data_IF_897683657928
#
_entry.id   IF_897683657928
#
_cell.length_a   1.000
_cell.length_b   1.000
_cell.length_c   1.000
_cell.angle_alpha   90.00
_cell.angle_beta   90.00
_cell.angle_gamma   90.00
#
_symmetry.space_group_name_H-M   'P 1'
#
loop_
_entity.id
_entity.type
_entity.pdbx_description
1 polymer ?
#
# COMPACT_ATOMS: atom_id res chain seq x y z
N UNK A 1 -2.11 -1.31 10.72
CA UNK A 1 -1.75 -1.43 9.24
C UNK A 1 -3.11 -2.73 9.32
N UNK A 2 -4.15 -3.03 8.31
CA UNK A 2 -4.77 -4.41 8.10
C UNK A 2 -4.49 -4.92 7.02
N UNK A 3 -4.11 -6.47 7.40
CA UNK A 3 -4.16 -7.26 5.64
C UNK A 3 -5.61 -7.55 5.22
N UNK A 4 -5.81 -8.21 3.90
CA UNK A 4 -6.63 -8.54 3.32
C UNK A 4 -6.24 -9.55 2.26
N UNK A 5 -6.40 -10.62 2.06
CA UNK A 5 -6.12 -11.38 0.90
C UNK A 5 -7.58 -11.61 0.40
N UNK A 6 -7.05 -11.42 -1.18
CA UNK A 6 -8.18 -12.15 -1.98
C UNK A 6 -8.16 -13.46 -2.77
N UNK A 7 -8.82 -14.47 -2.81
CA UNK A 7 -9.03 -15.45 -3.13
C UNK A 7 -9.50 -15.39 -4.45
N UNK A 8 -9.08 -15.53 -5.81
CA UNK A 8 -10.16 -15.58 -6.82
C UNK A 8 -10.66 -17.15 -6.95
N UNK A 9 -12.01 -16.93 -7.44
CA UNK A 9 -12.34 -18.55 -7.73
C UNK A 9 -12.25 -19.03 -8.96
N UNK A 10 -11.03 -19.65 -8.46
CA UNK A 10 -10.45 -20.56 -9.36
C UNK A 10 -10.13 -22.10 -9.27
N UNK A 11 -10.25 -23.20 -9.78
CA UNK A 11 -10.58 -24.27 -9.28
C UNK A 11 -8.92 -24.95 -8.94
N UNK A 12 -8.94 -25.46 -7.52
CA UNK A 12 -8.08 -26.21 -6.76
C UNK A 12 -6.88 -25.53 -6.73
N UNK A 13 -6.25 -24.57 -7.07
CA UNK A 13 -4.88 -23.52 -7.53
C UNK A 13 -5.19 -22.41 -5.84
N UNK A 14 -4.47 -22.96 -5.00
CA UNK A 14 -4.24 -21.39 -4.19
C UNK A 14 -3.76 -20.01 -4.51
N UNK A 15 -4.47 -19.44 -5.53
CA UNK A 15 -4.11 -18.41 -6.28
C UNK A 15 -4.92 -17.25 -5.22
N UNK A 16 -3.81 -16.12 -4.87
CA UNK A 16 -4.27 -15.13 -3.59
C UNK A 16 -3.97 -13.80 -3.81
N UNK A 17 -4.23 -13.02 -3.70
CA UNK A 17 -3.41 -11.11 -3.90
C UNK A 17 -3.95 -11.04 -2.36
N UNK A 18 -2.84 -10.60 -1.81
CA UNK A 18 -2.58 -9.83 -0.61
C UNK A 18 -2.90 -8.16 -0.65
N UNK A 19 -3.21 -7.62 0.15
CA UNK A 19 -3.53 -6.11 -0.20
C UNK A 19 -3.16 -5.88 1.08
N UNK A 20 -2.27 -4.64 1.62
CA UNK A 20 -1.80 -4.23 2.83
C UNK A 20 -2.73 -2.75 2.83
N UNK A 21 -3.75 -2.74 3.70
CA UNK A 21 -4.37 -1.16 4.02
C UNK A 21 -3.94 -0.10 5.20
N UNK A 22 -3.72 1.05 4.50
CA UNK A 22 -2.76 2.07 5.58
C UNK A 22 -3.99 2.75 6.43
N UNK A 23 -3.58 3.02 7.72
CA UNK A 23 -4.43 3.65 8.01
C UNK A 23 -4.94 5.55 7.89
N UNK A 24 -4.63 5.59 6.46
CA UNK A 24 -4.83 6.65 5.51
C UNK A 24 -5.66 6.64 5.13
N UNK A 25 -6.57 7.69 4.77
CA UNK A 25 -8.20 8.33 3.94
C UNK A 25 -7.08 8.60 2.85
N UNK A 26 -7.90 8.52 1.68
CA UNK A 26 -7.08 8.98 0.39
C UNK A 26 -7.44 10.59 0.24
N UNK A 27 -9.11 11.11 0.92
CA UNK A 27 -9.21 12.53 1.29
C UNK A 27 -8.60 13.19 2.08
N UNK A 28 -7.60 12.57 2.98
CA UNK A 28 -7.05 13.24 3.85
C UNK A 28 -5.79 14.07 2.93
N UNK A 29 -5.65 13.67 1.71
CA UNK A 29 -4.10 14.00 0.99
C UNK A 29 -5.06 15.03 0.32
N UNK A 30 -3.33 16.15 0.29
CA UNK A 30 -3.56 17.38 -0.58
C UNK A 30 -2.43 17.91 -1.22
N UNK A 31 -2.22 19.30 -1.50
CA UNK A 31 -0.86 19.52 -1.59
C UNK A 31 0.33 19.03 -2.20
N UNK A 32 1.08 18.95 -1.33
CA UNK A 32 2.57 18.58 -1.74
C UNK A 32 2.72 16.90 -1.43
N UNK A 33 1.71 16.54 -0.44
CA UNK A 33 1.24 15.20 -0.05
C UNK A 33 0.97 14.23 -1.41
N UNK A 34 0.65 14.81 -2.12
CA UNK A 34 -0.07 14.32 -3.39
C UNK A 34 1.27 13.83 -4.53
N UNK A 35 2.01 15.21 -4.49
CA UNK A 35 3.15 14.99 -5.01
C UNK A 35 3.99 13.92 -4.58
N UNK A 36 4.41 13.96 -3.12
CA UNK A 36 4.70 12.78 -2.39
C UNK A 36 4.23 10.96 -2.93
N UNK A 37 2.89 11.36 -3.03
CA UNK A 37 2.33 10.20 -3.57
C UNK A 37 2.28 9.31 -4.35
N UNK A 38 2.59 10.48 -5.59
CA UNK A 38 3.02 10.03 -6.97
C UNK A 38 4.21 9.85 -7.18
N UNK A 39 5.45 10.16 -6.19
CA UNK A 39 6.30 9.45 -6.54
C UNK A 39 6.67 8.52 -5.77
N UNK A 40 6.25 7.84 -4.97
CA UNK A 40 5.70 6.69 -4.43
C UNK A 40 5.30 5.56 -5.17
N UNK A 41 4.64 6.02 -5.66
CA UNK A 41 3.76 5.47 -6.64
C UNK A 41 4.57 4.78 -8.05
N UNK A 42 5.48 5.56 -8.58
CA UNK A 42 6.61 5.35 -9.29
C UNK A 42 7.40 4.30 -8.72
N UNK A 43 8.24 4.51 -7.44
CA UNK A 43 8.99 3.75 -7.41
C UNK A 43 8.49 2.67 -6.77
N UNK A 44 7.24 2.56 -6.57
CA UNK A 44 6.42 1.39 -6.34
C UNK A 44 6.29 -0.14 -7.15
N UNK A 45 5.82 0.96 -8.18
CA UNK A 45 5.52 0.21 -9.35
C UNK A 45 6.93 -0.20 -9.83
N UNK A 46 7.89 0.24 -9.95
CA UNK A 46 9.52 0.15 -10.85
C UNK A 46 10.61 -0.81 -9.58
N UNK A 47 10.55 -0.46 -8.79
CA UNK A 47 10.94 -1.24 -7.50
C UNK A 47 10.97 -2.33 -6.99
N UNK A 48 9.30 -2.28 -6.47
CA UNK A 48 8.95 -3.04 -5.34
C UNK A 48 7.97 -4.06 -6.39
N UNK A 49 7.31 -4.11 -7.32
CA UNK A 49 6.51 -4.35 -7.70
C UNK A 49 5.35 -4.09 -7.34
N UNK A 50 4.68 -3.19 -6.78
CA UNK A 50 3.63 -3.07 -5.70
C UNK A 50 2.64 -1.59 -6.26
N UNK A 51 1.46 -1.56 -6.46
CA UNK A 51 0.85 -0.52 -6.48
C UNK A 51 0.06 0.02 -5.28
N UNK A 52 0.05 1.14 -5.33
CA UNK A 52 -0.67 1.83 -4.36
C UNK A 52 -2.23 2.72 -4.93
N UNK A 53 -3.36 2.47 -4.17
CA UNK A 53 -4.59 2.62 -4.57
C UNK A 53 -5.41 2.49 -3.75
N UNK A 54 -6.98 2.76 -3.90
CA UNK A 54 -7.50 3.02 -2.85
C UNK A 54 -8.22 1.62 -2.69
N UNK A 55 -8.42 1.30 -1.22
CA UNK A 55 -9.67 0.47 -0.86
C UNK A 55 -10.87 0.55 -1.05
N UNK A 56 -11.82 -0.68 -1.18
CA UNK A 56 -13.56 -0.28 -1.20
C UNK A 56 -13.81 0.55 0.44
N UNK A 57 -12.83 0.31 1.23
CA UNK A 57 -13.21 1.37 2.77
C UNK A 57 -12.41 3.18 2.83
N UNK A 58 -12.21 3.39 1.40
CA UNK A 58 -11.95 4.66 1.08
C UNK A 58 -10.29 4.74 1.43
N UNK A 59 -9.54 3.95 2.44
CA UNK A 59 -8.61 3.98 2.58
C UNK A 59 -7.37 3.51 1.56
N UNK A 60 -6.31 4.34 1.83
CA UNK A 60 -5.04 3.73 0.80
C UNK A 60 -4.60 2.20 1.14
N UNK A 61 -3.92 1.80 0.18
CA UNK A 61 -3.63 0.24 0.04
C UNK A 61 -2.69 0.31 -0.94
N UNK A 62 -1.55 -0.71 -0.65
CA UNK A 62 -0.75 -1.17 -1.46
C UNK A 62 -0.89 -3.03 -1.66
N UNK A 63 -1.47 -3.11 -2.81
CA UNK A 63 -1.27 -4.76 -3.63
C UNK A 63 -0.49 -4.81 -4.34
N UNK A 64 0.40 -6.32 -4.37
CA UNK A 64 1.15 -6.72 -5.37
C UNK A 64 0.72 -6.89 -6.71
N UNK A 65 1.87 -6.61 -7.83
CA UNK A 65 1.36 -6.63 -9.11
C UNK A 65 1.12 -8.33 -9.79
N UNK A 66 1.93 -8.91 -8.88
CA UNK A 66 1.78 -10.64 -9.30
C UNK A 66 1.12 -11.26 -8.21
N UNK A 67 0.29 -12.40 -8.61
CA UNK A 67 -0.68 -13.19 -7.60
C UNK A 67 0.38 -13.91 -6.70
N UNK A 68 0.07 -14.29 -5.56
CA UNK A 68 1.30 -15.40 -4.97
C UNK A 68 0.44 -16.60 -5.28
N UNK A 69 1.15 -17.78 -5.59
CA UNK A 69 0.15 -19.04 -5.62
C UNK A 69 -0.08 -19.88 -4.80
N UNK A 70 1.01 -19.80 -4.00
CA UNK A 70 0.71 -20.81 -2.58
C UNK A 70 0.36 -19.88 -1.19
N UNK A 71 0.26 -21.30 -0.30
CA UNK A 71 -0.08 -20.04 1.21
C UNK A 71 1.45 -19.61 1.46
N UNK A 72 2.01 -20.44 1.23
CA UNK A 72 3.41 -19.57 1.87
C UNK A 72 4.09 -18.21 1.20
N UNK A 73 3.91 -18.25 0.25
CA UNK A 73 4.25 -16.96 -1.14
C UNK A 73 2.84 -15.99 -0.71
N UNK A 74 1.58 -15.94 -0.31
CA UNK A 74 1.04 -14.97 0.36
C UNK A 74 1.70 -14.17 1.59
N UNK A 75 1.74 -15.23 2.41
CA UNK A 75 2.72 -15.36 4.23
C UNK A 75 3.79 -14.36 3.58
N UNK A 76 4.34 -14.77 2.61
CA UNK A 76 5.83 -14.33 2.38
C UNK A 76 6.11 -12.92 1.80
N UNK A 77 4.16 -12.00 0.94
CA UNK A 77 4.15 -11.21 -0.03
C UNK A 77 3.78 -10.50 1.45
N UNK A 78 2.92 -11.11 2.03
CA UNK A 78 2.36 -9.92 3.44
C UNK A 78 3.11 -9.21 4.17
N UNK A 79 4.28 -10.11 4.50
CA UNK A 79 5.17 -9.78 5.19
C UNK A 79 6.01 -8.23 4.80
N UNK A 80 6.76 -8.71 3.36
CA UNK A 80 7.27 -7.75 2.47
C UNK A 80 5.95 -6.45 2.34
N UNK A 81 5.02 -6.62 2.31
CA UNK A 81 3.48 -6.18 2.34
C UNK A 81 3.55 -4.70 3.53
N UNK A 82 3.66 -5.33 4.39
CA UNK A 82 3.53 -4.52 5.53
C UNK A 82 4.87 -3.70 6.01
N UNK A 83 6.12 -4.24 5.89
CA UNK A 83 7.39 -3.28 5.52
C UNK A 83 7.34 -2.30 4.99
N UNK A 84 6.85 -2.43 3.30
CA UNK A 84 6.70 -1.49 2.14
C UNK A 84 5.46 -0.53 2.72
N UNK A 85 4.15 -0.70 3.26
CA UNK A 85 3.33 0.29 3.83
C UNK A 85 3.56 1.03 4.73
N UNK A 86 4.48 1.04 5.75
CA UNK A 86 4.78 1.12 6.89
C UNK A 86 5.96 2.05 6.10
N UNK A 87 7.14 1.92 5.71
CA UNK A 87 8.04 3.31 4.83
C UNK A 87 6.77 4.05 3.84
N UNK A 88 5.55 3.43 3.11
CA UNK A 88 5.09 4.79 2.41
C UNK A 88 4.12 5.33 3.81
N UNK A 89 3.45 4.79 4.73
CA UNK A 89 3.20 5.43 5.46
C UNK A 89 4.15 6.75 5.97
N UNK A 90 4.94 6.52 6.89
CA UNK A 90 6.14 6.91 7.37
C UNK A 90 6.14 8.38 6.35
N UNK A 91 6.43 7.86 4.90
CA UNK A 91 6.71 8.92 3.54
C UNK A 91 5.45 10.15 3.91
N UNK A 92 4.69 9.67 4.00
CA UNK A 92 3.52 10.53 3.33
C UNK A 92 3.13 11.15 4.94
N UNK A 93 3.18 10.76 6.24
CA UNK A 93 2.99 11.23 7.31
C UNK A 93 3.94 12.47 7.82
N UNK A 94 5.25 12.13 7.24
CA UNK A 94 6.56 12.93 7.89
C UNK A 94 6.14 14.32 7.22
N UNK A 95 6.32 14.24 5.93
CA UNK A 95 5.63 15.54 5.38
C UNK A 95 4.48 16.70 5.92
N UNK A 96 3.33 15.70 6.33
CA UNK A 96 2.19 16.06 6.61
C UNK A 96 2.60 17.38 8.07
N UNK A 97 3.48 16.72 8.84
CA UNK A 97 3.90 16.94 10.02
C UNK A 97 4.80 18.07 9.81
N UNK A 98 6.26 18.65 8.69
CA UNK A 98 6.74 19.68 8.60
C UNK A 98 6.27 20.71 7.56
N UNK A 99 4.96 21.09 7.10
CA UNK A 99 3.59 21.90 6.84
C UNK A 99 3.50 22.74 7.90
N UNK A 100 2.84 22.20 9.41
CA UNK A 100 2.62 22.18 10.47
C UNK A 100 3.62 23.50 10.86
N UNK A 101 4.91 23.00 11.20
CA UNK A 101 5.63 23.94 11.73
C UNK A 101 6.27 24.97 11.11
N UNK A 102 6.37 25.18 9.90
CA UNK A 102 6.91 26.27 9.19
C UNK A 102 5.05 27.88 9.10
N UNK A 103 4.58 27.52 9.89
CA UNK A 103 3.55 28.31 10.31
C UNK A 103 3.65 28.92 11.51
N UNK A 104 4.33 29.33 12.91
CA UNK A 104 4.68 29.20 13.77
C UNK A 104 5.64 30.24 14.24
#
# INVERSE_FOLDING_TARGET
>A
MLCRVHTPVQDDAVAAFPEVILPLAARELGGDEVVTLLALQEQLLTEYGWRLTMSNLGLLCICPLLLAQTPEDVAATLERGQVIARVVLDALVTQAGSAAEATV
#
